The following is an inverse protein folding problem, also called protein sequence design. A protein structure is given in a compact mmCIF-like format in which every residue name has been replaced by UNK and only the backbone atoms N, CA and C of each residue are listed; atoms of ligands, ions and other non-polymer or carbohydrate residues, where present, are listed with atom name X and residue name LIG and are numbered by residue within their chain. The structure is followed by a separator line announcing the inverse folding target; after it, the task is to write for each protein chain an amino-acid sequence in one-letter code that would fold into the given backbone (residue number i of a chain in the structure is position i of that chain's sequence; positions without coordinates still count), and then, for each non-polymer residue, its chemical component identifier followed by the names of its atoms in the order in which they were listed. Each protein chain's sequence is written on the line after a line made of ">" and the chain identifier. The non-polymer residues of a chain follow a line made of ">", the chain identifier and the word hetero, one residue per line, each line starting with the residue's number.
data_IF_407547018055
#
_entry.id   IF_407547018055
#
_cell.length_a   1.000
_cell.length_b   1.000
_cell.length_c   1.000
_cell.angle_alpha   90.00
_cell.angle_beta   90.00
_cell.angle_gamma   90.00
#
_symmetry.space_group_name_H-M   'P 1'
#
loop_
_entity.id
_entity.type
_entity.pdbx_description
1 polymer ?
#
# COMPACT_ATOMS: atom_id res chain seq x y z
N UNK A 1 0.07 40.38 -9.48
CA UNK A 1 0.23 38.77 -9.98
C UNK A 1 -0.35 38.11 -9.77
N UNK A 2 -1.37 37.38 -9.89
CA UNK A 2 -2.79 35.93 -9.71
C UNK A 2 -1.63 34.92 -9.76
N UNK A 3 -1.24 34.38 -8.72
CA UNK A 3 -1.02 33.03 -8.95
C UNK A 3 -1.68 31.79 -9.51
N UNK A 4 -1.65 31.46 -10.76
CA UNK A 4 -2.26 30.21 -11.53
C UNK A 4 -1.97 29.52 -10.64
N UNK A 5 -2.75 29.13 -9.53
CA UNK A 5 -2.60 27.58 -9.17
C UNK A 5 -3.82 26.56 -9.96
N UNK A 6 -2.65 25.89 -10.33
CA UNK A 6 -3.35 24.53 -11.72
C UNK A 6 -3.23 23.08 -10.36
N UNK A 7 -4.83 22.86 -10.14
CA UNK A 7 -4.73 21.65 -9.25
C UNK A 7 -4.61 20.50 -9.76
N UNK A 8 -3.75 19.66 -9.37
CA UNK A 8 -3.74 18.17 -10.31
C UNK A 8 -4.77 17.78 -10.26
N UNK A 9 -6.45 17.42 -9.79
CA UNK A 9 -6.47 16.67 -8.95
C UNK A 9 -6.54 16.27 -7.37
N UNK A 10 -6.91 14.98 -7.46
CA UNK A 10 -7.17 14.46 -5.83
C UNK A 10 -6.30 12.66 -6.25
N UNK A 11 -5.62 12.44 -5.54
CA UNK A 11 -4.65 11.02 -5.40
C UNK A 11 -4.98 10.27 -4.49
N UNK A 12 -5.51 9.13 -4.32
CA UNK A 12 -5.63 8.08 -3.22
C UNK A 12 -4.24 7.29 -2.86
N UNK A 13 -4.08 7.70 -1.42
CA UNK A 13 -2.71 7.19 -1.12
C UNK A 13 -3.47 5.81 -0.10
N UNK A 14 -2.16 4.74 -0.33
CA UNK A 14 -2.70 3.27 0.55
C UNK A 14 -1.10 3.33 1.27
N UNK A 15 -0.89 3.37 2.23
CA UNK A 15 0.38 2.87 3.41
C UNK A 15 -0.14 1.58 4.38
N UNK A 16 0.95 1.13 4.56
CA UNK A 16 1.59 0.04 5.75
C UNK A 16 2.51 0.23 6.14
N UNK A 17 2.38 0.23 7.58
CA UNK A 17 3.69 0.30 8.89
C UNK A 17 4.00 -1.08 8.80
N UNK A 18 5.16 -1.27 8.52
CA UNK A 18 5.76 -2.57 9.28
C UNK A 18 6.39 -2.11 10.63
N UNK A 19 5.92 -2.82 11.74
CA UNK A 19 6.46 -2.30 13.39
C UNK A 19 7.87 -3.04 13.79
N UNK A 20 7.60 -4.16 12.90
CA UNK A 20 9.39 -4.76 13.54
C UNK A 20 10.24 -4.06 12.73
N UNK A 21 10.52 -3.49 11.93
CA UNK A 21 11.55 -2.96 11.19
C UNK A 21 11.47 -1.22 10.57
N UNK A 22 9.98 -0.76 11.24
CA UNK A 22 9.82 0.69 10.95
C UNK A 22 9.58 0.80 9.45
N UNK A 23 9.54 0.05 8.49
CA UNK A 23 9.66 0.05 6.96
C UNK A 23 8.13 0.28 6.84
N UNK A 24 7.70 1.99 6.12
CA UNK A 24 6.39 1.98 5.57
C UNK A 24 6.12 1.46 4.05
N UNK A 25 5.26 0.88 3.54
CA UNK A 25 4.85 0.32 2.26
C UNK A 25 3.82 1.29 1.75
N UNK A 26 3.98 2.21 0.67
CA UNK A 26 3.25 2.97 0.01
C UNK A 26 2.67 2.51 -1.62
N UNK A 27 1.49 2.58 -1.86
CA UNK A 27 0.95 2.62 -3.44
C UNK A 27 -0.05 4.07 -3.17
N UNK A 28 -0.09 4.46 -4.56
CA UNK A 28 -1.15 5.31 -5.31
C UNK A 28 -1.50 4.96 -6.37
N UNK A 29 -2.78 5.78 -6.26
CA UNK A 29 -4.23 5.61 -7.31
C UNK A 29 -4.51 6.61 -7.28
N UNK A 30 -5.57 7.06 -8.79
CA UNK A 30 -6.68 7.61 -9.24
C UNK A 30 -7.69 7.65 -8.69
N UNK A 31 -7.93 6.75 -7.85
CA UNK A 31 -9.28 6.34 -7.42
C UNK A 31 -9.34 5.29 -6.07
N UNK A 32 -10.23 5.62 -5.04
CA UNK A 32 -10.42 4.91 -3.66
C UNK A 32 -11.34 3.68 -3.87
N UNK A 33 -10.95 2.88 -4.52
CA UNK A 33 -11.58 1.57 -5.16
C UNK A 33 -11.39 0.03 -4.15
N UNK A 34 -12.58 -0.41 -4.11
CA UNK A 34 -11.66 -1.91 -3.62
C UNK A 34 -10.78 -2.46 -4.25
N UNK A 35 -10.60 -2.56 -5.77
CA UNK A 35 -9.70 -2.97 -6.64
C UNK A 35 -8.32 -2.55 -6.17
N UNK A 36 -8.35 -0.97 -5.89
CA UNK A 36 -7.15 -0.60 -6.15
C UNK A 36 -6.48 -1.08 -4.35
N UNK A 37 -7.74 -1.33 -3.69
CA UNK A 37 -7.40 -1.63 -2.19
C UNK A 37 -6.62 -3.53 -2.32
N UNK A 38 -7.56 -3.49 -3.08
CA UNK A 38 -6.79 -5.22 -3.63
C UNK A 38 -5.39 -5.61 -4.03
N UNK A 39 -5.00 -4.69 -5.24
CA UNK A 39 -4.17 -4.82 -5.38
C UNK A 39 -2.66 -4.07 -4.26
N UNK A 40 -3.21 -3.30 -3.48
CA UNK A 40 -2.15 -2.92 -2.53
C UNK A 40 -1.95 -4.15 -1.66
N UNK A 41 -3.10 -4.67 -0.93
CA UNK A 41 -2.94 -5.78 -0.34
C UNK A 41 -2.09 -7.37 -1.21
N UNK A 42 -2.09 -7.40 -2.44
CA UNK A 42 -1.43 -8.34 -2.96
C UNK A 42 0.10 -7.91 -2.94
N UNK A 43 0.52 -6.48 -3.04
CA UNK A 43 2.34 -5.80 -3.10
C UNK A 43 2.27 -6.27 -1.77
N UNK A 44 1.52 -6.19 -0.73
CA UNK A 44 2.19 -6.31 0.89
C UNK A 44 2.46 -7.91 0.75
N UNK A 45 1.25 -8.78 0.05
CA UNK A 45 2.08 -10.24 0.54
C UNK A 45 2.78 -10.39 -0.19
N UNK A 46 3.34 -9.91 -1.44
CA UNK A 46 4.04 -10.11 -1.89
C UNK A 46 5.97 -9.99 -1.47
N UNK A 47 5.81 -8.54 -0.77
CA UNK A 47 6.97 -7.87 -0.20
C UNK A 47 7.18 -8.50 1.23
N UNK A 48 6.30 -8.81 2.19
CA UNK A 48 6.28 -9.79 3.00
C UNK A 48 6.69 -10.88 3.19
N UNK A 49 7.84 -11.51 3.88
CA UNK A 49 7.88 -12.84 3.46
C UNK A 49 7.02 -13.42 4.30
N UNK A 50 6.93 -15.08 3.62
CA UNK A 50 5.77 -15.59 4.31
C UNK A 50 5.83 -16.08 5.81
N UNK A 51 4.80 -16.14 6.40
CA UNK A 51 4.83 -16.65 8.05
C UNK A 51 5.50 -17.80 7.26
N UNK A 52 6.26 -18.38 8.39
CA UNK A 52 7.07 -19.80 8.71
C UNK A 52 6.10 -20.71 9.21
N UNK A 53 5.59 -20.90 7.96
CA UNK A 53 4.59 -22.52 8.36
C UNK A 53 5.01 -23.43 9.17
N UNK A 54 4.44 -23.96 10.61
CA UNK A 54 5.39 -24.69 11.51
C UNK A 54 4.97 -25.68 10.65
N UNK A 55 6.36 -26.79 11.09
CA UNK A 55 6.81 -27.88 10.49
C UNK A 55 5.32 -28.58 10.96
N UNK A 56 4.29 -29.34 10.17
CA UNK A 56 3.52 -29.79 10.60
C UNK A 56 3.29 -31.13 11.32
N UNK A 57 2.84 -31.03 12.59
CA UNK A 57 2.58 -31.87 13.56
C UNK A 57 1.93 -33.05 12.56
N UNK A 58 2.76 -34.43 12.15
CA UNK A 58 2.56 -35.51 11.86
C UNK A 58 1.86 -36.17 13.10
#
# INVERSE_FOLDING_TARGET
>A
MTHDYKRNGVMTLFAALNMLDGKVLSMTDPLHRHQEWLKFLKMIDRKTPRPRTAPGRG
#
